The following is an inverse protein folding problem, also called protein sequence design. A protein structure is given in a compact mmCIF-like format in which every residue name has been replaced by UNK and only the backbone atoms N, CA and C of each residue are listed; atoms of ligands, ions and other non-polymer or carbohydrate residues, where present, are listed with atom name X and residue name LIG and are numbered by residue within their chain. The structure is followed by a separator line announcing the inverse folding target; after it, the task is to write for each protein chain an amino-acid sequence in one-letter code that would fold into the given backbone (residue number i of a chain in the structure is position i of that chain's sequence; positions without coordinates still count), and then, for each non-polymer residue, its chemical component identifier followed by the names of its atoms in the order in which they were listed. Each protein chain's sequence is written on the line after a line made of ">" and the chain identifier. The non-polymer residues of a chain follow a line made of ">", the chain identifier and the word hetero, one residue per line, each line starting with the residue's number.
data_IF_815590734321
#
_entry.id   IF_815590734321
#
_cell.length_a   1.000
_cell.length_b   1.000
_cell.length_c   1.000
_cell.angle_alpha   90.00
_cell.angle_beta   90.00
_cell.angle_gamma   90.00
#
_symmetry.space_group_name_H-M   'P 1'
#
loop_
_entity.id
_entity.type
_entity.pdbx_description
1 polymer ?
#
# COMPACT_ATOMS: atom_id res chain seq x y z
N UNK A 1 -23.31 -15.88 8.67
CA UNK A 1 -23.32 -14.94 7.51
C UNK A 1 -22.79 -13.80 7.02
N UNK A 2 -23.38 -12.67 8.15
CA UNK A 2 -22.21 -11.30 8.06
C UNK A 2 -20.90 -11.43 7.74
N UNK A 3 -20.06 -11.82 8.56
CA UNK A 3 -18.96 -12.02 8.45
C UNK A 3 -18.20 -12.72 7.54
N UNK A 4 -19.00 -13.38 6.82
CA UNK A 4 -18.20 -14.18 5.33
C UNK A 4 -17.95 -13.15 4.22
N UNK A 5 -19.47 -12.16 4.29
CA UNK A 5 -20.15 -10.95 3.62
C UNK A 5 -18.79 -9.38 3.72
N UNK A 6 -18.55 -9.59 4.51
CA UNK A 6 -17.39 -8.30 5.61
C UNK A 6 -15.98 -9.02 4.88
N UNK A 7 -15.57 -9.80 5.16
CA UNK A 7 -14.21 -10.63 4.87
C UNK A 7 -14.22 -10.58 3.23
N UNK A 8 -15.42 -11.14 2.60
CA UNK A 8 -15.28 -10.60 0.94
C UNK A 8 -14.76 -9.67 0.55
N UNK A 9 -15.57 -8.39 1.45
CA UNK A 9 -15.60 -6.61 1.47
C UNK A 9 -14.12 -6.31 1.14
N UNK A 10 -13.78 -6.23 2.33
CA UNK A 10 -12.01 -6.42 2.91
C UNK A 10 -11.05 -7.33 1.86
N UNK A 11 -11.33 -8.22 1.13
CA UNK A 11 -9.97 -8.83 0.32
C UNK A 11 -10.63 -7.96 -1.21
N UNK A 12 -11.46 -7.73 -1.08
CA UNK A 12 -11.72 -6.91 -2.59
C UNK A 12 -11.43 -5.51 -2.86
N UNK A 13 -11.75 -4.84 -1.64
CA UNK A 13 -11.47 -3.53 -1.44
C UNK A 13 -9.51 -3.45 -1.16
N UNK A 14 -8.87 -4.49 -0.63
CA UNK A 14 -7.54 -4.59 -0.49
C UNK A 14 -7.28 -4.85 -1.82
N UNK A 15 -7.59 -5.85 -2.56
CA UNK A 15 -7.43 -5.88 -4.13
C UNK A 15 -7.35 -4.42 -5.03
N UNK A 16 -8.27 -3.76 -4.95
CA UNK A 16 -8.62 -2.49 -5.84
C UNK A 16 -6.98 -1.68 -5.14
N UNK A 17 -6.94 -1.39 -3.97
CA UNK A 17 -5.89 -0.61 -2.76
C UNK A 17 -4.71 -1.03 -3.97
N UNK A 18 -4.68 -2.25 -3.95
CA UNK A 18 -3.11 -3.02 -4.27
C UNK A 18 -2.75 -2.33 -5.58
N UNK A 19 -4.05 -2.80 -6.59
CA UNK A 19 -3.98 -2.57 -8.15
C UNK A 19 -3.48 -0.38 -8.05
N UNK A 20 -4.41 -0.29 -7.49
CA UNK A 20 -3.98 1.43 -6.84
C UNK A 20 -2.51 1.86 -6.99
N UNK A 21 -1.93 0.94 -6.05
CA UNK A 21 -0.52 1.55 -5.31
C UNK A 21 0.27 1.02 -7.10
N UNK A 22 -0.04 -0.04 -7.34
CA UNK A 22 0.92 -0.39 -8.27
C UNK A 22 0.68 0.75 -10.01
N UNK A 23 -0.81 1.21 -9.73
CA UNK A 23 -0.41 2.04 -11.51
C UNK A 23 0.38 3.51 -10.59
N UNK A 24 0.16 3.86 -9.60
CA UNK A 24 0.54 4.63 -9.35
C UNK A 24 2.35 5.11 -9.29
N UNK A 25 2.63 4.14 -8.98
CA UNK A 25 4.25 3.78 -9.27
C UNK A 25 4.75 3.80 -10.26
N UNK A 26 3.89 2.84 -11.29
CA UNK A 26 4.42 2.44 -12.28
C UNK A 26 4.51 3.88 -13.43
N UNK A 27 2.92 5.12 -13.47
CA UNK A 27 3.21 6.26 -13.74
C UNK A 27 3.81 6.85 -13.15
N UNK A 28 4.27 7.00 -11.88
CA UNK A 28 5.59 7.88 -11.10
C UNK A 28 6.36 7.98 -11.83
N UNK A 29 7.01 6.68 -11.96
CA UNK A 29 8.09 5.41 -12.71
C UNK A 29 8.81 6.04 -14.43
N UNK A 30 7.34 6.19 -15.31
CA UNK A 30 7.42 6.53 -16.48
C UNK A 30 7.71 8.17 -16.44
N UNK A 31 6.93 8.91 -15.94
CA UNK A 31 7.21 10.42 -15.64
C UNK A 31 8.59 10.89 -15.49
N UNK A 32 9.69 9.64 -14.57
CA UNK A 32 10.42 10.01 -14.16
C UNK A 32 11.93 9.39 -14.83
N UNK A 33 11.71 8.52 -15.80
CA UNK A 33 12.30 7.71 -16.62
C UNK A 33 13.00 8.51 -17.17
N UNK A 34 13.06 9.67 -18.02
CA UNK A 34 14.07 11.38 -18.37
C UNK A 34 14.86 11.52 -16.80
N UNK A 35 14.29 11.52 -16.00
CA UNK A 35 15.65 11.80 -14.61
C UNK A 35 16.41 10.68 -14.19
N UNK A 36 15.81 9.16 -14.71
CA UNK A 36 16.84 8.41 -14.34
C UNK A 36 17.60 7.82 -15.38
N UNK A 37 17.48 8.49 -16.45
CA UNK A 37 18.28 8.54 -17.67
C UNK A 37 19.11 9.06 -17.45
N UNK A 38 19.12 10.19 -16.99
CA UNK A 38 20.30 11.56 -16.67
C UNK A 38 21.13 10.72 -15.22
N UNK A 39 20.01 10.31 -14.61
CA UNK A 39 21.05 9.81 -13.11
C UNK A 39 22.01 9.03 -13.63
N UNK A 40 21.24 8.23 -14.33
CA UNK A 40 22.13 6.71 -14.82
C UNK A 40 23.39 7.13 -16.05
N UNK A 41 23.34 8.11 -16.38
CA UNK A 41 24.38 8.79 -17.03
C UNK A 41 25.73 9.53 -16.16
N UNK A 42 25.55 9.37 -15.09
CA UNK A 42 25.63 10.56 -13.85
C UNK A 42 26.64 9.41 -12.90
N UNK A 43 26.45 7.68 -13.21
CA UNK A 43 26.25 6.41 -12.79
C UNK A 43 25.48 6.05 -11.72
N UNK A 44 24.16 6.06 -11.72
CA UNK A 44 23.67 5.51 -10.54
C UNK A 44 23.28 4.02 -11.17
N UNK A 45 23.72 3.46 -10.46
CA UNK A 45 23.67 1.49 -10.63
C UNK A 45 22.36 1.34 -10.53
N UNK A 46 21.53 0.37 -11.23
CA UNK A 46 20.55 -0.16 -10.86
C UNK A 46 19.53 -0.28 -10.03
N UNK A 47 20.86 -1.07 -9.19
CA UNK A 47 20.50 -1.23 -7.56
C UNK A 47 19.83 -0.02 -6.87
N UNK A 48 20.63 1.16 -6.87
CA UNK A 48 20.32 2.27 -6.30
C UNK A 48 18.47 2.53 -7.08
N UNK A 49 18.58 2.65 -8.26
CA UNK A 49 17.01 2.61 -8.75
C UNK A 49 16.08 1.70 -7.75
N UNK A 50 16.20 0.35 -7.97
CA UNK A 50 15.59 -0.56 -7.17
C UNK A 50 15.23 0.01 -5.83
N UNK A 51 16.43 0.47 -4.72
CA UNK A 51 16.51 0.52 -3.57
C UNK A 51 15.25 1.88 -3.14
N UNK A 52 15.38 2.98 -4.21
CA UNK A 52 14.42 4.15 -4.07
C UNK A 52 13.18 3.61 -4.34
N UNK A 53 12.22 2.90 -5.32
CA UNK A 53 11.19 2.12 -5.28
C UNK A 53 10.73 1.37 -4.49
N UNK A 54 11.56 0.94 -3.65
CA UNK A 54 11.02 -0.04 -2.67
C UNK A 54 11.24 1.03 -1.63
N UNK A 55 11.82 1.97 -0.91
CA UNK A 55 11.67 2.66 0.03
C UNK A 55 10.34 3.94 -0.29
N UNK A 56 9.94 4.37 -1.86
CA UNK A 56 8.81 5.10 -1.73
C UNK A 56 7.57 4.24 -1.64
N UNK A 57 7.54 3.05 -2.11
CA UNK A 57 6.41 2.24 -1.36
C UNK A 57 6.34 1.57 -0.35
N UNK A 58 7.76 1.56 0.66
CA UNK A 58 7.74 1.49 2.24
C UNK A 58 7.08 2.75 2.64
N UNK A 59 7.26 4.08 2.68
CA UNK A 59 6.69 5.19 2.56
C UNK A 59 4.84 5.18 2.25
N UNK A 60 4.38 4.58 1.75
CA UNK A 60 3.05 4.56 1.01
C UNK A 60 2.29 3.70 1.70
N UNK A 61 2.88 2.52 2.16
CA UNK A 61 2.69 1.82 3.38
C UNK A 61 2.62 2.28 4.65
N UNK A 62 3.50 3.07 5.02
CA UNK A 62 3.79 3.76 6.80
C UNK A 62 2.38 4.97 6.42
N UNK A 63 2.26 5.37 5.57
CA UNK A 63 1.27 6.90 5.68
C UNK A 63 0.58 6.50 5.71
N UNK A 64 0.00 5.68 4.56
CA UNK A 64 -1.14 4.76 4.69
C UNK A 64 -1.94 4.03 5.75
N UNK A 65 -1.01 3.07 6.54
CA UNK A 65 -0.98 2.57 7.87
C UNK A 65 -1.25 4.08 8.94
N UNK A 66 -0.53 4.27 8.93
CA UNK A 66 -0.92 5.92 9.76
C UNK A 66 -2.33 6.40 9.87
N UNK A 67 -2.36 6.89 8.51
CA UNK A 67 -4.10 7.69 8.38
C UNK A 67 -5.04 6.75 8.54
N UNK A 68 -4.96 5.05 7.77
CA UNK A 68 -5.53 4.82 8.37
C UNK A 68 -6.26 3.77 9.92
N UNK A 69 -4.89 4.15 10.60
CA UNK A 69 -5.71 3.45 11.95
C UNK A 69 -5.84 4.45 12.57
N UNK A 70 -5.43 6.13 12.38
CA UNK A 70 -6.37 7.56 12.45
C UNK A 70 -7.41 7.75 12.90
N UNK A 71 -7.85 7.51 11.20
CA UNK A 71 -9.47 7.22 10.98
C UNK A 71 -10.06 5.96 11.43
N UNK A 72 -9.75 4.95 11.50
CA UNK A 72 -10.39 3.78 12.22
C UNK A 72 -11.08 3.99 13.19
N UNK A 73 -9.48 4.21 14.41
CA UNK A 73 -9.47 4.42 15.41
C UNK A 73 -10.94 5.58 15.81
N UNK A 74 -10.95 6.73 15.23
CA UNK A 74 -11.34 7.91 14.71
C UNK A 74 -12.99 7.50 14.84
N UNK A 75 -13.10 6.34 13.58
CA UNK A 75 -14.78 6.37 13.09
C UNK A 75 -15.65 5.06 14.48
N UNK A 76 -14.28 4.25 15.04
CA UNK A 76 -14.51 3.22 16.02
C UNK A 76 -15.19 4.47 17.47
N UNK A 77 -14.43 5.50 17.79
CA UNK A 77 -14.74 5.69 18.78
C UNK A 77 -16.34 6.72 18.64
N UNK A 78 -16.06 7.10 17.33
CA UNK A 78 -17.46 8.12 16.58
C UNK A 78 -19.25 7.34 17.01
N UNK A 79 -18.48 5.66 16.82
CA UNK A 79 -19.44 4.10 16.42
C UNK A 79 -19.97 4.00 18.35
N UNK A 80 -18.80 4.45 18.52
CA UNK A 80 -18.72 3.93 20.12
C UNK A 80 -19.55 5.18 20.70
N UNK A 81 -19.55 5.94 20.54
CA UNK A 81 -20.39 6.95 21.43
C UNK A 81 -21.61 7.23 21.08
N UNK A 82 -22.05 6.67 19.63
CA UNK A 82 -23.14 7.01 19.40
C UNK A 82 -24.30 5.81 20.05
N UNK A 83 -23.47 4.07 20.26
CA UNK A 83 -24.31 3.24 21.03
C UNK A 83 -24.28 3.24 22.30
N UNK A 84 -23.06 4.31 23.47
CA UNK A 84 -23.19 4.41 24.92
C UNK A 84 -24.50 4.94 25.41
N UNK A 85 -25.10 5.69 24.20
CA UNK A 85 -26.43 6.05 24.52
C UNK A 85 -27.51 5.29 25.03
N UNK A 86 -27.24 3.66 24.77
CA UNK A 86 -28.10 2.76 25.05
C UNK A 86 -28.02 1.84 25.62
N UNK A 87 -26.74 1.32 25.95
CA UNK A 87 -25.64 0.57 27.14
C UNK A 87 -24.64 1.46 27.80
N UNK A 88 -24.54 1.73 28.45
CA UNK A 88 -23.36 1.38 29.81
C UNK A 88 -22.36 0.29 29.50
N UNK A 89 -21.24 0.44 28.69
CA UNK A 89 -20.42 -0.83 28.53
C UNK A 89 -19.40 0.32 27.76
N UNK A 90 -17.86 -0.13 29.04
CA UNK A 90 -16.82 0.20 29.42
C UNK A 90 -16.53 0.25 28.21
N UNK A 91 -15.96 1.44 27.04
CA UNK A 91 -14.97 1.29 25.75
C UNK A 91 -13.34 0.38 26.01
N UNK A 92 -13.25 -1.00 25.88
CA UNK A 92 -12.32 -1.40 25.44
C UNK A 92 -12.13 -1.37 24.21
N UNK A 93 -10.82 -0.14 24.23
CA UNK A 93 -10.16 -0.35 22.89
C UNK A 93 -9.55 -1.55 22.22
N UNK A 94 -10.12 -2.07 21.05
CA UNK A 94 -9.52 -3.85 20.76
C UNK A 94 -8.23 -3.49 20.13
N UNK A 95 -7.03 -3.39 21.00
CA UNK A 95 -5.69 -3.09 20.59
C UNK A 95 -5.39 -4.37 19.51
N UNK A 96 -5.92 -5.27 20.03
CA UNK A 96 -6.06 -6.72 18.82
C UNK A 96 -5.85 -6.65 17.62
N UNK A 97 -6.67 -5.78 17.56
CA UNK A 97 -7.66 -5.34 16.52
C UNK A 97 -7.23 -4.39 15.31
N UNK A 98 -6.30 -3.30 16.00
CA UNK A 98 -5.60 -2.32 15.82
C UNK A 98 -4.19 -2.75 14.89
N UNK A 99 -3.71 -3.89 16.29
CA UNK A 99 -2.48 -4.62 15.68
C UNK A 99 -2.61 -5.58 14.44
N UNK A 100 -3.85 -5.79 14.53
CA UNK A 100 -4.06 -7.32 13.22
C UNK A 100 -4.29 -5.98 11.93
N UNK A 101 -5.09 -4.91 12.03
CA UNK A 101 -5.26 -4.65 10.99
C UNK A 101 -4.01 -3.47 10.24
N UNK A 102 -3.43 -3.03 11.35
CA UNK A 102 -2.14 -2.76 11.12
C UNK A 102 -0.51 -3.42 10.37
N UNK A 103 -0.68 -4.41 11.05
CA UNK A 103 -0.02 -5.72 10.55
C UNK A 103 -0.09 -6.17 8.84
N UNK A 104 -1.86 -6.25 8.82
CA UNK A 104 -2.45 -6.74 7.41
C UNK A 104 -2.09 -5.87 6.65
N UNK A 105 -2.22 -3.83 6.76
CA UNK A 105 -1.64 -3.22 6.03
C UNK A 105 -0.46 -3.22 5.44
N UNK A 106 0.48 -3.06 6.27
CA UNK A 106 1.96 -3.99 6.14
C UNK A 106 2.10 -4.69 4.93
N UNK A 107 1.37 -5.55 5.70
CA UNK A 107 2.02 -6.84 4.34
C UNK A 107 0.96 -6.44 3.26
N UNK A 108 0.01 -6.44 3.10
CA UNK A 108 -0.53 -5.61 1.51
C UNK A 108 0.14 -4.74 1.13
N UNK A 109 0.80 -3.44 1.58
CA UNK A 109 1.56 -2.55 1.24
C UNK A 109 2.87 -3.36 0.53
N UNK A 110 3.38 -4.03 1.06
CA UNK A 110 4.64 -4.76 1.37
C UNK A 110 5.06 -5.43 0.08
N UNK A 111 3.37 -6.40 -0.39
CA UNK A 111 3.70 -7.27 -1.45
C UNK A 111 2.88 -6.37 -2.58
N UNK A 112 1.99 -5.30 -2.34
CA UNK A 112 1.67 -4.08 -3.83
C UNK A 112 3.24 -3.82 -4.18
N UNK A 113 4.10 -3.47 -3.22
CA UNK A 113 5.92 -3.62 -4.04
C UNK A 113 6.04 -3.90 -4.58
N UNK A 114 6.13 -5.38 -4.32
CA UNK A 114 6.81 -6.77 -5.31
C UNK A 114 5.80 -6.62 -6.65
N UNK A 115 5.22 -6.74 -6.92
CA UNK A 115 3.81 -6.29 -8.29
C UNK A 115 4.78 -5.46 -9.18
N UNK A 116 4.96 -4.21 -8.95
CA UNK A 116 5.55 -3.41 -10.10
C UNK A 116 7.15 -3.26 -9.74
N UNK A 117 7.68 -3.95 -8.89
CA UNK A 117 9.03 -4.31 -9.10
C UNK A 117 9.26 -5.19 -9.76
N UNK A 118 8.17 -6.10 -10.02
CA UNK A 118 8.57 -7.55 -11.40
C UNK A 118 7.88 -6.96 -12.25
N UNK A 119 7.16 -6.24 -12.61
CA UNK A 119 6.65 -5.37 -13.96
C UNK A 119 7.82 -4.69 -14.59
N UNK A 120 8.69 -3.84 -13.82
CA UNK A 120 9.71 -3.28 -14.44
C UNK A 120 10.67 -4.07 -14.84
N UNK A 121 10.98 -5.40 -14.20
CA UNK A 121 11.98 -6.37 -14.29
C UNK A 121 11.81 -6.97 -15.98
N UNK A 122 10.14 -7.03 -16.34
CA UNK A 122 10.04 -7.68 -17.57
C UNK A 122 10.10 -6.65 -18.40
N UNK A 123 9.84 -5.08 -18.12
CA UNK A 123 9.67 -3.89 -19.46
C UNK A 123 11.54 -4.30 -19.80
N UNK A 124 12.31 -4.00 -19.04
CA UNK A 124 13.84 -4.30 -18.71
C UNK A 124 14.18 -4.89 -19.68
N UNK A 125 13.76 -6.22 -19.78
CA UNK A 125 13.91 -7.29 -20.33
C UNK A 125 13.29 -7.49 -22.17
N UNK A 126 11.70 -6.55 -21.97
CA UNK A 126 11.04 -6.96 -23.26
C UNK A 126 11.33 -5.55 -24.07
N UNK A 127 11.83 -4.63 -23.93
CA UNK A 127 12.22 -2.97 -24.45
C UNK A 127 13.69 -3.69 -25.21
N UNK A 128 14.33 -4.52 -24.58
CA UNK A 128 16.40 -4.52 -24.79
C UNK A 128 16.04 -5.37 -25.91
N UNK A 129 14.89 -6.08 -26.29
CA UNK A 129 14.98 -7.23 -27.37
C UNK A 129 13.73 -7.08 -28.42
N UNK A 130 12.89 -5.78 -28.06
CA UNK A 130 11.90 -5.32 -29.73
C UNK A 130 12.49 -3.76 -30.54
N UNK A 131 14.12 -3.57 -29.69
CA UNK A 131 14.54 -2.73 -30.71
C UNK A 131 15.76 -3.42 -31.83
N UNK A 132 15.81 -4.95 -32.11
CA UNK A 132 16.08 -5.35 -33.40
C UNK A 132 15.30 -6.04 -33.43
#
# INVERSE_FOLDING_TARGET
>A
MIKILLFGFVVVVSLIGSVNIINTLTTNLILRRREFAALKCIGLTQKGLKKMITLEGMLYGIVGSLYGSIIGISLSYAMYRSMNEVREQSYKLPVDSIIIAVAGAMIIGYISVQAPLRRMKKENLIDVVREE
#
